data_IF_426501535057
#
_entry.id   IF_426501535057
#
_cell.length_a   1.000
_cell.length_b   1.000
_cell.length_c   1.000
_cell.angle_alpha   90.00
_cell.angle_beta   90.00
_cell.angle_gamma   90.00
#
_symmetry.space_group_name_H-M   'P 1'
#
loop_
_entity.id
_entity.type
_entity.pdbx_description
1 polymer ?
#
# COMPACT_ATOMS: atom_id res chain seq x y z
N UNK A 1 2.81 -9.12 15.62
CA UNK A 1 3.48 -8.41 14.26
C UNK A 1 4.96 -8.80 14.68
N UNK A 2 5.71 -9.62 14.13
CA UNK A 2 7.47 -9.20 14.39
C UNK A 2 7.62 -8.02 13.34
N UNK A 3 9.19 -7.65 13.84
CA UNK A 3 9.72 -6.27 12.94
C UNK A 3 9.48 -6.55 11.75
N UNK A 4 9.75 -7.77 11.32
CA UNK A 4 10.20 -7.69 9.62
C UNK A 4 8.93 -8.22 9.34
N UNK A 5 7.80 -8.40 9.76
CA UNK A 5 6.41 -8.54 9.10
C UNK A 5 6.23 -6.46 8.75
N UNK A 6 6.25 -5.77 10.00
CA UNK A 6 6.22 -4.33 9.65
C UNK A 6 7.10 -3.83 8.92
N UNK A 7 8.05 -4.21 8.61
CA UNK A 7 8.49 -3.79 7.33
C UNK A 7 8.41 -3.96 6.18
N UNK A 8 7.99 -5.14 5.95
CA UNK A 8 7.48 -5.65 4.51
C UNK A 8 6.35 -4.74 4.53
N UNK A 9 5.57 -4.69 5.42
CA UNK A 9 4.10 -3.69 5.13
C UNK A 9 4.11 -1.77 5.01
N UNK A 10 4.76 -1.75 5.81
CA UNK A 10 5.51 -0.12 5.68
C UNK A 10 6.05 -0.43 4.08
N UNK A 11 7.06 -1.30 3.56
CA UNK A 11 7.64 -1.02 2.06
C UNK A 11 6.44 -0.74 0.96
N UNK A 12 5.41 -2.05 1.51
CA UNK A 12 4.10 -1.82 0.33
C UNK A 12 3.37 -1.08 0.11
N UNK A 13 2.84 -0.01 1.38
CA UNK A 13 2.63 1.17 1.99
C UNK A 13 3.25 1.96 0.87
N UNK A 14 4.21 2.14 1.20
CA UNK A 14 5.57 3.03 0.45
C UNK A 14 4.99 3.11 -1.08
N UNK A 15 5.26 1.42 -2.10
CA UNK A 15 5.04 1.45 -3.03
C UNK A 15 3.74 1.80 -3.31
N UNK A 16 2.64 1.50 -3.14
CA UNK A 16 1.48 1.49 -3.16
C UNK A 16 0.85 3.26 -2.96
N UNK A 17 1.70 4.25 -2.46
CA UNK A 17 1.47 5.35 -2.48
C UNK A 17 2.32 6.53 -3.52
N UNK A 18 3.40 5.34 -4.32
CA UNK A 18 4.50 6.21 -5.41
C UNK A 18 3.25 5.50 -6.42
N UNK A 19 2.55 4.73 -6.65
CA UNK A 19 2.14 3.94 -7.48
C UNK A 19 1.22 4.97 -7.82
N UNK A 20 -0.33 5.52 -6.98
CA UNK A 20 -1.51 6.60 -6.90
C UNK A 20 -0.91 7.84 -7.22
N UNK A 21 0.41 8.45 -7.08
CA UNK A 21 0.98 9.49 -7.20
C UNK A 21 1.27 9.63 -8.63
N UNK A 22 1.92 8.43 -9.15
CA UNK A 22 2.17 8.35 -10.49
C UNK A 22 0.88 8.15 -11.37
N UNK A 23 -0.39 8.06 -11.07
CA UNK A 23 -1.65 7.91 -11.51
C UNK A 23 -2.10 6.43 -11.91
N UNK A 24 -1.59 5.67 -11.55
CA UNK A 24 -1.97 4.19 -11.61
C UNK A 24 -3.39 4.19 -10.86
N UNK A 25 -4.41 3.52 -11.39
CA UNK A 25 -5.58 3.13 -10.95
C UNK A 25 -5.55 2.42 -9.56
N UNK A 26 -6.54 2.79 -8.21
CA UNK A 26 -6.54 2.21 -7.16
C UNK A 26 -6.72 0.82 -7.38
N UNK A 27 -7.15 0.03 -7.92
CA UNK A 27 -7.16 -1.27 -8.30
C UNK A 27 -6.62 -2.19 -8.75
N UNK A 28 -5.53 -2.10 -9.87
CA UNK A 28 -4.46 -2.13 -9.91
C UNK A 28 -3.61 -2.09 -8.90
N UNK A 29 -3.17 -0.79 -8.08
CA UNK A 29 -2.58 -1.05 -6.93
C UNK A 29 -2.56 -2.13 -5.89
N UNK A 30 -4.14 -2.26 -5.92
CA UNK A 30 -4.79 -3.64 -4.67
C UNK A 30 -4.00 -4.78 -5.04
N UNK A 31 -4.52 -4.91 -6.71
CA UNK A 31 -3.88 -6.30 -6.89
C UNK A 31 -2.36 -6.77 -7.12
N UNK A 32 -1.47 -5.57 -6.90
CA UNK A 32 0.07 -5.60 -6.98
C UNK A 32 0.39 -5.39 -5.44
N UNK A 33 0.03 -4.93 -4.33
CA UNK A 33 0.59 -5.02 -3.38
C UNK A 33 -0.19 -6.06 -2.44
N UNK A 34 -1.23 -6.62 -2.88
CA UNK A 34 -2.12 -7.20 -2.56
C UNK A 34 -2.76 -6.13 -0.74
N UNK A 35 -2.81 -5.63 -0.97
CA UNK A 35 -3.59 -4.64 0.04
C UNK A 35 -4.85 -4.43 -0.20
N UNK A 36 -5.52 -3.77 0.94
CA UNK A 36 -7.13 -3.60 0.85
C UNK A 36 -7.02 -2.11 0.65
N UNK A 37 -8.21 -1.46 0.40
CA UNK A 37 -8.82 0.08 0.62
C UNK A 37 -8.35 0.70 1.86
N UNK A 38 -8.79 -0.68 3.13
CA UNK A 38 -8.63 -0.04 4.63
C UNK A 38 -7.91 -0.29 4.90
N UNK A 39 -6.29 -0.85 4.62
CA UNK A 39 -5.19 -0.81 4.80
C UNK A 39 -4.63 0.76 4.49
N UNK A 40 -5.07 1.37 3.43
CA UNK A 40 -4.16 2.45 2.35
C UNK A 40 -4.97 3.79 3.21
N UNK A 41 -6.34 3.60 4.00
CA UNK A 41 -6.55 4.47 4.63
C UNK A 41 -6.44 4.37 6.06
N UNK A 42 -5.99 3.51 6.79
CA UNK A 42 -5.22 3.67 7.70
C UNK A 42 -3.71 4.30 7.85
N UNK A 43 -3.45 4.04 6.70
CA UNK A 43 -2.02 4.57 6.45
C UNK A 43 -2.12 6.00 5.64
N UNK A 44 -3.05 6.88 5.67
CA UNK A 44 -3.49 7.64 5.43
C UNK A 44 -2.62 8.01 3.63
N UNK A 45 -3.05 7.21 2.98
CA UNK A 45 -2.28 6.95 1.81
C UNK A 45 -3.37 7.44 0.33
N UNK A 46 -4.72 7.28 0.84
CA UNK A 46 -6.18 7.63 0.37
C UNK A 46 -7.12 8.17 1.35
#
# INVERSE_FOLDING_TARGET
MTTAERLKEETKIEIARNMLLKGVSLEFVLSVTGLTEQDLKDHGVI
#
